data_IF_578812504801
#
_entry.id   IF_578812504801
#
_cell.length_a   1.000
_cell.length_b   1.000
_cell.length_c   1.000
_cell.angle_alpha   90.00
_cell.angle_beta   90.00
_cell.angle_gamma   90.00
#
_symmetry.space_group_name_H-M   'P 1'
#
loop_
_entity.id
_entity.type
_entity.pdbx_description
1 polymer ?
#
# COMPACT_ATOMS: atom_id res chain seq x y z
N UNK A 1 -16.81 12.75 -37.02
CA UNK A 1 -16.67 11.95 -35.81
C UNK A 1 -15.45 12.29 -35.38
N UNK A 2 -15.61 12.75 -33.86
CA UNK A 2 -14.73 13.72 -32.90
C UNK A 2 -14.52 12.17 -32.01
N UNK A 3 -12.96 11.79 -32.10
CA UNK A 3 -12.52 10.89 -31.43
C UNK A 3 -13.08 11.38 -29.85
N UNK A 4 -13.27 11.13 -28.65
CA UNK A 4 -13.78 11.52 -27.80
C UNK A 4 -12.79 11.31 -27.19
N UNK A 5 -11.34 12.45 -26.86
CA UNK A 5 -10.08 12.13 -26.08
C UNK A 5 -9.96 11.71 -24.50
N UNK A 6 -9.44 10.46 -24.85
CA UNK A 6 -9.15 9.94 -22.96
C UNK A 6 -8.66 11.01 -22.24
N UNK A 7 -9.22 11.63 -21.35
CA UNK A 7 -8.51 12.90 -20.29
C UNK A 7 -7.83 12.12 -19.27
N UNK A 8 -6.59 11.71 -19.08
CA UNK A 8 -6.55 10.99 -17.50
C UNK A 8 -5.47 12.27 -16.47
N UNK A 9 -6.20 11.83 -15.47
CA UNK A 9 -5.87 12.95 -14.15
C UNK A 9 -5.14 11.67 -13.38
N UNK A 10 -3.86 12.53 -12.68
CA UNK A 10 -3.32 12.21 -11.58
C UNK A 10 -3.85 12.89 -10.65
N UNK A 11 -4.15 12.27 -9.44
CA UNK A 11 -4.64 12.17 -8.27
C UNK A 11 -3.75 12.02 -6.62
N UNK A 12 -3.59 12.75 -5.88
CA UNK A 12 -3.82 12.36 -4.57
C UNK A 12 -4.56 12.88 -3.64
N UNK A 13 -4.35 11.40 -2.29
CA UNK A 13 -5.18 11.64 -1.31
C UNK A 13 -4.86 12.34 -0.34
N UNK A 14 -4.80 13.29 0.33
CA UNK A 14 -4.27 14.03 1.29
C UNK A 14 -5.08 13.74 2.79
N UNK A 15 -6.59 13.22 2.93
CA UNK A 15 -7.37 13.05 4.28
C UNK A 15 -8.57 12.50 3.98
N UNK A 16 -8.70 11.55 4.68
CA UNK A 16 -9.88 11.30 5.14
C UNK A 16 -10.97 11.75 5.77
N UNK A 17 -12.23 11.35 4.91
CA UNK A 17 -13.49 12.28 5.44
C UNK A 17 -14.14 11.06 5.46
N UNK A 18 -15.76 11.69 6.28
CA UNK A 18 -16.91 11.01 6.34
C UNK A 18 -17.60 11.65 5.45
N UNK A 19 -18.59 11.05 5.20
CA UNK A 19 -19.69 11.89 3.84
C UNK A 19 -20.88 12.04 4.95
N UNK A 20 -21.24 13.36 5.08
CA UNK A 20 -22.37 13.81 5.83
C UNK A 20 -23.98 13.95 5.26
N UNK A 21 -23.55 14.64 4.20
CA UNK A 21 -24.73 14.88 2.87
C UNK A 21 -24.26 15.23 1.83
N UNK A 22 -24.84 14.87 0.85
CA UNK A 22 -24.94 15.19 -0.83
C UNK A 22 -26.10 15.93 -1.22
N UNK A 23 -25.74 16.53 -1.85
CA UNK A 23 -26.84 17.52 -2.75
C UNK A 23 -26.22 17.93 -4.58
N UNK A 24 -27.37 18.54 -5.29
CA UNK A 24 -26.66 18.78 -7.01
C UNK A 24 -26.65 19.82 -6.98
N UNK A 25 -26.27 20.58 -7.57
CA UNK A 25 -26.07 22.29 -8.15
C UNK A 25 -25.57 22.17 -9.46
N UNK A 26 -26.48 22.24 -10.34
CA UNK A 26 -26.52 22.33 -11.66
C UNK A 26 -25.61 21.19 -12.05
N UNK A 27 -26.27 20.05 -11.83
CA UNK A 27 -25.46 18.93 -12.83
C UNK A 27 -24.96 18.40 -11.99
N UNK A 28 -24.23 18.85 -11.02
CA UNK A 28 -22.72 18.54 -10.38
C UNK A 28 -23.05 18.00 -8.67
N UNK A 29 -22.53 16.94 -8.59
CA UNK A 29 -22.62 16.32 -7.54
C UNK A 29 -21.59 16.80 -6.28
N UNK A 30 -22.92 17.94 -5.39
CA UNK A 30 -21.48 18.54 -4.08
C UNK A 30 -22.20 17.50 -2.58
N UNK A 31 -20.72 17.70 -1.48
CA UNK A 31 -20.79 16.41 -0.57
C UNK A 31 -20.64 17.69 0.06
N UNK A 32 -20.95 17.49 1.43
CA UNK A 32 -20.94 18.08 3.02
C UNK A 32 -19.78 16.66 3.61
N UNK A 33 -18.46 16.62 4.40
CA UNK A 33 -18.02 16.16 4.22
C UNK A 33 -17.36 16.29 6.17
N UNK A 34 -17.11 15.56 7.19
CA UNK A 34 -16.49 15.52 8.11
C UNK A 34 -15.05 15.18 7.72
N UNK A 35 -13.94 16.09 8.42
CA UNK A 35 -12.27 15.36 8.65
C UNK A 35 -12.59 14.16 9.49
N UNK A 36 -12.18 13.26 9.02
CA UNK A 36 -11.78 11.69 9.95
C UNK A 36 -10.49 12.34 10.49
N UNK A 37 -10.60 12.75 12.14
CA UNK A 37 -9.13 13.16 12.55
C UNK A 37 -8.76 11.54 12.96
N UNK A 38 -7.89 10.84 13.35
CA UNK A 38 -7.25 9.74 14.06
C UNK A 38 -7.04 10.26 15.27
N UNK A 39 -7.40 9.66 16.74
CA UNK A 39 -6.94 10.46 17.72
C UNK A 39 -5.35 10.22 18.12
N UNK A 40 -4.50 10.79 18.83
CA UNK A 40 -3.18 11.48 19.39
C UNK A 40 -2.15 10.49 19.46
N UNK A 41 -1.34 10.81 19.24
CA UNK A 41 0.22 9.59 18.73
C UNK A 41 -0.30 8.86 19.76
N UNK A 42 -0.87 7.57 19.05
CA UNK A 42 -0.82 6.59 20.55
C UNK A 42 0.46 6.11 20.85
N UNK A 43 0.91 5.08 22.14
CA UNK A 43 1.96 4.98 22.33
C UNK A 43 2.35 3.36 21.07
N UNK A 44 3.66 3.61 20.70
CA UNK A 44 4.01 2.52 19.63
C UNK A 44 3.72 2.80 18.32
N UNK A 45 3.55 4.13 18.06
CA UNK A 45 3.35 4.07 16.43
C UNK A 45 4.82 3.76 15.23
N UNK A 46 5.47 4.24 15.98
CA UNK A 46 7.43 4.30 15.30
C UNK A 46 7.44 3.00 14.96
N UNK A 47 7.20 1.94 16.16
CA UNK A 47 7.51 0.46 16.02
C UNK A 47 6.98 0.10 14.92
N UNK A 48 5.52 0.36 14.85
CA UNK A 48 4.59 -0.42 13.81
C UNK A 48 4.87 0.09 12.52
N UNK A 49 5.57 1.37 12.64
CA UNK A 49 5.96 1.92 11.29
C UNK A 49 7.20 1.21 10.74
N UNK A 50 8.34 1.05 11.81
CA UNK A 50 9.23 0.48 11.56
C UNK A 50 9.55 -0.95 10.96
N UNK A 51 8.74 -1.32 11.80
CA UNK A 51 8.44 -3.19 11.82
C UNK A 51 7.58 -3.01 10.12
N UNK A 52 6.78 -2.64 9.64
CA UNK A 52 6.07 -2.33 8.42
C UNK A 52 7.23 -2.01 7.01
N UNK A 53 7.77 -0.94 7.34
CA UNK A 53 9.20 -0.66 6.52
C UNK A 53 9.77 -1.63 6.52
N UNK A 54 10.84 -2.18 7.32
CA UNK A 54 11.57 -3.63 7.70
C UNK A 54 10.86 -4.89 6.62
N UNK A 55 9.54 -5.29 6.87
CA UNK A 55 8.78 -6.08 6.14
C UNK A 55 8.92 -5.57 4.78
N UNK A 56 8.42 -4.21 3.88
CA UNK A 56 8.43 -4.19 2.77
C UNK A 56 9.86 -3.84 2.26
N UNK A 57 11.10 -3.73 2.77
CA UNK A 57 12.03 -3.58 1.74
C UNK A 57 12.50 -5.17 2.23
N UNK A 58 11.72 -5.88 2.83
CA UNK A 58 13.01 -7.32 2.75
C UNK A 58 11.48 -8.32 1.80
N UNK A 59 10.39 -7.50 1.95
CA UNK A 59 9.70 -8.35 0.35
C UNK A 59 10.28 -7.92 -0.58
N UNK A 60 10.41 -6.69 -0.87
CA UNK A 60 10.91 -6.06 -2.38
C UNK A 60 12.69 -7.23 -2.63
N UNK A 61 13.15 -6.85 -2.00
CA UNK A 61 14.58 -7.41 -2.14
C UNK A 61 14.41 -8.82 -2.64
N UNK A 62 13.39 -9.96 -1.95
CA UNK A 62 13.36 -11.08 -1.92
C UNK A 62 12.62 -11.23 -3.55
N UNK A 63 11.57 -10.36 -3.93
CA UNK A 63 10.88 -10.44 -5.22
C UNK A 63 11.88 -10.01 -6.24
N UNK A 64 12.89 -9.04 -6.04
CA UNK A 64 14.22 -8.50 -7.00
C UNK A 64 14.99 -9.63 -7.30
N UNK A 65 15.27 -10.43 -6.13
CA UNK A 65 16.31 -11.89 -6.01
C UNK A 65 15.56 -13.03 -7.53
N UNK A 66 14.56 -13.18 -6.93
CA UNK A 66 13.82 -14.29 -7.62
C UNK A 66 13.19 -13.64 -9.16
N UNK A 67 13.21 -12.47 -9.34
CA UNK A 67 12.64 -12.50 -10.88
C UNK A 67 13.97 -11.81 -11.69
N UNK A 68 15.13 -11.92 -10.94
CA UNK A 68 16.36 -11.96 -11.49
C UNK A 68 16.46 -12.94 -11.81
N UNK A 69 16.48 -14.49 -11.22
CA UNK A 69 16.90 -15.40 -11.64
C UNK A 69 15.73 -16.69 -12.41
N UNK A 70 14.68 -15.92 -12.45
CA UNK A 70 13.28 -16.61 -13.38
C UNK A 70 13.54 -16.16 -15.13
N UNK A 71 14.23 -15.85 -15.80
CA UNK A 71 14.37 -15.02 -16.71
C UNK A 71 13.58 -15.40 -18.14
N UNK A 72 13.05 -16.45 -18.07
CA UNK A 72 12.30 -17.16 -19.38
C UNK A 72 11.08 -17.43 -19.33
N UNK A 73 10.40 -17.72 -18.16
CA UNK A 73 9.22 -18.46 -18.33
C UNK A 73 7.62 -17.99 -17.32
N UNK A 74 7.53 -17.32 -16.70
CA UNK A 74 6.34 -16.65 -16.11
C UNK A 74 6.30 -15.07 -15.53
N UNK A 75 5.58 -14.74 -16.05
CA UNK A 75 5.17 -13.09 -15.27
C UNK A 75 4.98 -12.24 -16.09
N UNK A 76 3.86 -11.67 -16.81
CA UNK A 76 3.37 -10.25 -16.62
C UNK A 76 2.94 -9.59 -15.49
N UNK A 77 2.13 -10.70 -14.43
CA UNK A 77 0.87 -10.69 -13.64
C UNK A 77 2.43 -10.19 -12.43
N UNK A 78 3.04 -11.50 -12.01
CA UNK A 78 4.46 -11.05 -10.79
C UNK A 78 5.38 -10.13 -11.31
N UNK A 79 5.82 -9.60 -12.00
CA UNK A 79 6.13 -8.18 -12.88
C UNK A 79 5.52 -7.25 -12.64
N UNK A 80 3.92 -6.78 -11.89
CA UNK A 80 3.20 -5.98 -12.05
C UNK A 80 3.20 -5.58 -10.25
N UNK A 81 2.71 -6.96 -9.71
CA UNK A 81 2.95 -6.83 -8.03
C UNK A 81 4.23 -6.26 -7.44
N UNK A 82 5.45 -7.34 -8.63
CA UNK A 82 6.92 -6.68 -8.28
C UNK A 82 7.24 -5.09 -7.81
N UNK A 83 7.00 -4.44 -9.73
CA UNK A 83 6.89 -3.47 -9.96
C UNK A 83 6.35 -2.38 -8.86
N UNK A 84 4.84 -2.90 -8.20
CA UNK A 84 4.01 -1.80 -7.33
C UNK A 84 4.67 -1.80 -5.97
N UNK A 85 5.41 -2.81 -5.52
CA UNK A 85 6.48 -3.10 -4.36
C UNK A 85 7.25 -2.94 -4.50
N UNK A 86 8.05 -2.54 -5.35
CA UNK A 86 9.38 -1.47 -5.64
C UNK A 86 9.32 -0.39 -5.59
N UNK A 87 8.02 0.60 -6.33
CA UNK A 87 7.66 1.62 -6.40
C UNK A 87 7.28 2.05 -5.10
N UNK A 88 6.56 1.01 -4.18
CA UNK A 88 6.35 1.63 -2.80
C UNK A 88 7.06 1.83 -1.80
N UNK A 89 7.91 0.73 -1.98
CA UNK A 89 9.16 0.59 -1.10
C UNK A 89 10.46 2.01 -1.21
N UNK A 90 10.43 2.69 -2.27
CA UNK A 90 11.49 3.78 -3.12
C UNK A 90 10.60 4.91 -3.01
N UNK A 91 9.20 4.88 -2.76
CA UNK A 91 8.42 6.27 -2.39
C UNK A 91 8.44 6.08 -0.75
N UNK A 92 8.41 5.26 0.01
CA UNK A 92 8.46 5.48 1.68
C UNK A 92 10.00 5.60 2.17
N UNK A 93 11.01 5.12 1.10
CA UNK A 93 12.50 5.65 1.62
C UNK A 93 12.71 6.99 1.28
N UNK A 94 12.19 7.73 0.16
CA UNK A 94 12.29 9.13 0.00
C UNK A 94 10.99 9.91 0.73
N UNK A 95 10.14 9.59 1.61
CA UNK A 95 9.56 10.38 2.76
C UNK A 95 10.81 10.45 4.24
N UNK A 96 11.95 10.32 3.85
CA UNK A 96 12.95 10.22 5.13
C UNK A 96 12.85 11.46 5.63
N UNK A 97 12.29 12.10 6.99
CA UNK A 97 12.04 13.17 7.45
C UNK A 97 10.63 13.51 7.73
N UNK A 98 9.85 12.81 7.15
CA UNK A 98 8.22 12.97 7.24
C UNK A 98 7.98 12.61 8.84
N UNK A 99 7.15 13.76 9.10
CA UNK A 99 6.30 13.55 10.45
C UNK A 99 6.00 12.24 10.56
N UNK A 100 5.99 11.60 11.54
CA UNK A 100 5.94 9.98 11.92
C UNK A 100 4.67 9.80 11.79
N UNK A 101 3.40 10.91 12.49
CA UNK A 101 1.70 10.74 12.08
C UNK A 101 1.23 10.38 10.59
N UNK A 102 2.20 11.24 9.87
CA UNK A 102 1.58 11.09 7.99
C UNK A 102 2.35 10.01 7.68
N UNK A 103 3.31 9.36 8.29
CA UNK A 103 4.00 8.21 8.02
C UNK A 103 3.21 6.92 8.20
N UNK A 104 3.08 6.70 9.13
CA UNK A 104 1.45 5.77 9.78
C UNK A 104 0.31 5.78 9.08
N UNK A 105 -0.30 7.34 8.75
CA UNK A 105 -1.22 7.12 7.81
C UNK A 105 -0.72 6.55 6.17
N UNK A 106 0.08 7.10 6.00
CA UNK A 106 1.08 6.31 4.63
C UNK A 106 0.89 5.24 4.51
N UNK A 107 1.71 4.68 4.92
CA UNK A 107 1.85 3.38 5.61
C UNK A 107 0.64 2.20 5.35
N UNK A 108 0.17 2.61 6.48
CA UNK A 108 -1.49 2.44 6.34
C UNK A 108 -2.60 1.32 4.81
N UNK A 109 -2.37 2.77 4.16
CA UNK A 109 -3.10 2.98 2.88
C UNK A 109 -2.47 2.37 2.22
N UNK A 110 -1.00 2.60 1.83
CA UNK A 110 -0.31 2.18 0.49
C UNK A 110 -0.20 0.86 0.54
N UNK A 111 -0.23 -0.36 1.91
CA UNK A 111 -0.42 -1.72 1.60
C UNK A 111 -1.92 -2.30 1.62
N UNK A 112 -3.12 -1.70 1.86
CA UNK A 112 -4.32 -2.07 1.50
C UNK A 112 -4.39 -1.53 -0.47
N UNK A 113 -3.71 -0.67 -0.89
CA UNK A 113 -3.86 -0.19 -2.11
C UNK A 113 -3.00 -1.29 -3.32
N UNK A 114 -1.64 -1.98 -2.21
CA UNK A 114 -1.24 -3.13 -3.15
C UNK A 114 -2.57 -4.60 -3.26
N UNK A 115 -3.55 -4.59 -2.47
CA UNK A 115 -4.00 -5.63 -2.33
C UNK A 115 -5.58 -5.73 -3.47
N UNK A 116 -5.66 -7.00 -3.97
CA UNK A 116 -6.78 -7.29 -4.84
C UNK A 116 -8.22 -6.92 -3.78
N UNK A 117 -8.35 -6.28 -2.91
CA UNK A 117 -9.57 -5.93 -1.65
C UNK A 117 -10.86 -5.70 -2.12
N UNK A 118 -11.41 -6.06 -2.08
CA UNK A 118 -13.17 -5.62 -2.49
C UNK A 118 -13.59 -4.10 -2.29
N UNK A 119 -14.22 -3.64 -2.73
CA UNK A 119 -14.33 -2.29 -2.38
C UNK A 119 -15.17 -2.11 -1.81
N UNK A 120 -15.48 -2.86 -0.62
CA UNK A 120 -16.45 -3.16 0.97
C UNK A 120 -15.25 -2.90 1.68
N UNK A 121 -14.13 -4.00 1.44
CA UNK A 121 -13.10 -3.73 2.81
C UNK A 121 -12.05 -2.85 2.53
N UNK A 122 -11.61 -2.02 1.53
CA UNK A 122 -11.29 -1.25 1.19
C UNK A 122 -11.91 0.15 1.94
N UNK A 123 -13.26 -0.19 1.70
CA UNK A 123 -13.96 0.82 2.85
C UNK A 123 -14.15 0.92 3.92
N UNK A 124 -13.73 -0.28 4.55
CA UNK A 124 -13.45 -0.75 6.08
C UNK A 124 -12.35 0.01 6.51
N UNK A 125 -11.38 -0.34 5.19
CA UNK A 125 -10.31 0.33 5.90
C UNK A 125 -10.35 1.84 5.67
N UNK A 126 -10.57 2.28 5.07
CA UNK A 126 -10.50 3.63 5.14
C UNK A 126 -11.15 4.22 6.42
N UNK A 127 -12.54 3.88 6.89
CA UNK A 127 -13.60 4.47 7.37
C UNK A 127 -13.84 4.21 9.21
N UNK A 128 -13.17 2.78 9.29
CA UNK A 128 -13.83 2.27 10.64
C UNK A 128 -12.29 1.87 11.17
N UNK A 129 -11.13 2.09 11.05
CA UNK A 129 -10.20 1.86 11.52
C UNK A 129 -9.40 3.17 12.05
N UNK A 130 -8.39 3.35 13.22
CA UNK A 130 -7.04 3.85 13.50
C UNK A 130 -6.28 4.02 12.71
N UNK A 131 -5.14 4.67 12.59
CA UNK A 131 -3.92 4.15 12.31
C UNK A 131 -2.84 2.96 12.90
N UNK A 132 -3.02 2.71 13.92
CA UNK A 132 -2.50 1.88 14.72
C UNK A 132 -3.15 0.30 13.88
N UNK A 133 -4.30 0.33 13.89
CA UNK A 133 -5.06 -0.46 13.42
C UNK A 133 -4.66 -0.95 11.62
N UNK A 134 -4.41 -0.22 11.08
CA UNK A 134 -4.04 0.02 9.41
C UNK A 134 -2.89 -0.93 9.46
N UNK A 135 -2.13 -0.23 10.51
CA UNK A 135 -0.67 -0.73 10.10
C UNK A 135 -0.47 -2.25 10.64
N UNK A 136 -1.40 -2.37 12.03
CA UNK A 136 -1.11 -4.19 12.51
C UNK A 136 -1.82 -4.51 11.11
N UNK A 137 -3.19 -4.92 10.44
CA UNK A 137 -3.41 -5.34 9.34
C UNK A 137 -2.20 -5.24 8.60
N UNK A 138 -1.86 -4.41 7.87
CA UNK A 138 -1.11 -4.31 6.53
C UNK A 138 0.14 -5.42 7.25
N UNK A 139 0.94 -5.46 8.37
CA UNK A 139 1.90 -6.41 8.75
C UNK A 139 1.22 -7.47 9.14
N UNK A 140 0.53 -7.89 9.42
CA UNK A 140 -0.29 -9.23 9.77
C UNK A 140 -0.36 -9.99 8.26
N UNK A 141 -0.51 -9.29 7.31
CA UNK A 141 -0.86 -9.31 5.76
C UNK A 141 0.35 -9.38 5.33
N UNK A 142 1.37 -8.58 5.54
CA UNK A 142 2.75 -8.40 5.04
C UNK A 142 3.37 -10.06 5.29
N UNK A 143 3.56 -10.03 6.12
CA UNK A 143 4.16 -11.05 6.95
C UNK A 143 4.27 -12.78 6.28
N UNK A 144 2.89 -13.27 6.44
CA UNK A 144 3.17 -14.71 5.59
C UNK A 144 3.59 -14.55 4.07
N UNK A 145 3.18 -13.25 3.26
CA UNK A 145 4.01 -13.35 2.20
C UNK A 145 5.57 -13.11 1.84
N UNK A 146 6.05 -12.37 2.88
CA UNK A 146 7.54 -12.08 3.08
C UNK A 146 8.15 -13.63 3.35
N UNK A 147 7.12 -14.55 4.13
CA UNK A 147 7.69 -15.78 4.78
C UNK A 147 7.65 -16.67 3.48
N UNK A 148 6.44 -16.17 2.88
CA UNK A 148 6.82 -17.80 1.26
C UNK A 148 7.73 -16.96 0.64
N UNK A 149 8.03 -16.04 0.19
CA UNK A 149 9.19 -15.38 -0.76
C UNK A 149 10.63 -15.61 0.24
N UNK A 150 10.72 -15.85 1.09
CA UNK A 150 11.52 -15.99 1.61
C UNK A 150 12.35 -17.68 1.66
N UNK A 151 10.82 -17.90 1.60
CA UNK A 151 10.95 -19.67 1.82
C UNK A 151 11.25 -20.05 0.27
N UNK A 152 10.71 -19.53 -0.84
CA UNK A 152 11.18 -19.67 -2.28
C UNK A 152 12.45 -19.05 -2.26
N UNK A 153 12.90 -18.16 -1.97
CA UNK A 153 14.33 -17.69 -2.35
C UNK A 153 15.38 -18.68 -1.90
N UNK A 154 15.14 -19.36 -0.60
CA UNK A 154 16.05 -20.25 -0.22
C UNK A 154 16.07 -21.32 -0.44
N UNK A 155 14.96 -21.79 -1.13
CA UNK A 155 15.05 -23.22 -2.00
C UNK A 155 15.62 -22.96 -3.66
N UNK A 156 15.47 -21.69 -4.02
CA UNK A 156 16.39 -21.57 -5.23
C UNK A 156 18.12 -21.38 -5.19
N UNK A 157 18.01 -20.89 -4.01
CA UNK A 157 19.41 -20.64 -3.20
C UNK A 157 20.08 -22.42 -3.18
N UNK A 158 19.48 -23.21 -2.84
CA UNK A 158 19.84 -24.10 -2.70
C UNK A 158 20.05 -25.42 -3.82
N UNK A 159 19.14 -24.82 -5.05
CA UNK A 159 19.10 -25.58 -6.22
C UNK A 159 20.54 -24.93 -7.12
N UNK A 160 20.02 -23.69 -7.16
CA UNK A 160 21.59 -23.28 -7.70
C UNK A 160 22.74 -23.19 -7.05
N UNK A 161 23.42 -24.25 -6.60
CA UNK A 161 24.82 -24.39 -5.73
C UNK A 161 25.94 -23.51 -6.86
N UNK A 162 26.29 -22.57 -6.25
CA UNK A 162 27.84 -22.41 -7.58
C UNK A 162 28.84 -23.88 -7.07
#
# INVERSE_FOLDING_TARGET
>A
MRAGGRSSLFVTGHFRFQLVDTWEVAGVERARVAIVRDDLPNENLSDLCDKLLTELLSATQLIQRLTSSDQERQGEMMVESTNSAVALTNLVQSMGGMDEWVLAEFLGFAVCGLEDLSIMEKRALLGGLSSKERLIRAIDHLDPIVKNLAAKSAIESALSPD
#
